data_IF_531412087179
#
_entry.id   IF_531412087179
#
_cell.length_a   1.000
_cell.length_b   1.000
_cell.length_c   1.000
_cell.angle_alpha   90.00
_cell.angle_beta   90.00
_cell.angle_gamma   90.00
#
_symmetry.space_group_name_H-M   'P 1'
#
loop_
_entity.id
_entity.type
_entity.pdbx_description
1 polymer ?
#
# COMPACT_ATOMS: atom_id res chain seq x y z
N UNK A 1 -38.78 -5.67 55.76
CA UNK A 1 -37.54 -4.59 55.18
C UNK A 1 -35.83 -4.99 55.39
N UNK A 2 -35.56 -6.22 54.88
CA UNK A 2 -34.03 -6.21 54.65
C UNK A 2 -33.52 -7.02 53.32
N UNK A 3 -34.00 -6.84 52.58
CA UNK A 3 -33.46 -7.77 51.37
C UNK A 3 -33.56 -7.19 49.82
N UNK A 4 -33.28 -5.59 49.92
CA UNK A 4 -33.21 -4.92 48.53
C UNK A 4 -31.93 -3.66 48.37
N UNK A 5 -31.03 -4.40 49.44
CA UNK A 5 -29.70 -3.29 49.25
C UNK A 5 -28.34 -4.03 48.42
N UNK A 6 -28.19 -5.14 47.71
CA UNK A 6 -27.38 -5.93 47.24
C UNK A 6 -27.70 -6.20 45.74
N UNK A 7 -28.11 -5.49 44.97
CA UNK A 7 -27.93 -5.61 43.27
C UNK A 7 -27.72 -4.60 42.16
N UNK A 8 -27.01 -3.75 42.45
CA UNK A 8 -26.68 -1.70 42.61
C UNK A 8 -25.02 -2.02 41.87
N UNK A 9 -24.27 -3.16 42.78
CA UNK A 9 -23.02 -3.07 42.51
C UNK A 9 -21.79 -3.60 41.62
N UNK A 10 -22.82 -4.66 40.41
CA UNK A 10 -21.98 -5.37 39.59
C UNK A 10 -22.45 -4.75 38.03
N UNK A 11 -22.33 -3.09 38.06
CA UNK A 11 -21.94 -3.43 36.29
C UNK A 11 -21.11 -1.97 36.33
N UNK A 12 -20.25 -2.10 36.78
CA UNK A 12 -19.15 -0.80 36.54
C UNK A 12 -18.44 -1.08 36.19
N UNK A 13 -17.61 -2.50 35.75
CA UNK A 13 -16.10 -3.22 35.46
C UNK A 13 -16.42 -3.94 34.06
N UNK A 14 -16.96 -2.95 32.93
CA UNK A 14 -16.79 -3.46 31.56
C UNK A 14 -16.57 -2.25 30.16
N UNK A 15 -15.91 -1.20 30.78
CA UNK A 15 -16.03 -0.03 30.18
C UNK A 15 -14.35 0.11 30.03
N UNK A 16 -13.68 -0.43 30.07
CA UNK A 16 -11.66 0.59 29.65
C UNK A 16 -10.85 -0.77 29.01
N UNK A 17 -11.58 -0.56 27.72
CA UNK A 17 -10.47 -1.33 27.21
C UNK A 17 -10.33 -1.26 25.56
N UNK A 18 -11.35 -0.82 25.28
CA UNK A 18 -11.53 -0.15 23.73
C UNK A 18 -10.61 1.16 22.50
N UNK A 19 -10.64 1.88 23.68
CA UNK A 19 -10.21 3.22 23.02
C UNK A 19 -9.05 3.65 22.65
N UNK A 20 -7.70 2.81 23.69
CA UNK A 20 -6.45 3.08 23.21
C UNK A 20 -5.95 2.56 22.42
N UNK A 21 -6.74 1.43 21.76
CA UNK A 21 -5.98 0.58 20.41
C UNK A 21 -6.03 1.75 19.28
N UNK A 22 -7.51 1.72 19.30
CA UNK A 22 -7.70 2.94 18.31
C UNK A 22 -7.27 3.99 18.23
N UNK A 23 -6.90 4.97 19.32
CA UNK A 23 -5.93 5.81 19.15
C UNK A 23 -4.38 5.82 18.73
N UNK A 24 -4.17 4.84 18.67
CA UNK A 24 -2.40 4.32 18.61
C UNK A 24 -2.94 4.32 16.87
N UNK A 25 -3.44 3.34 16.41
CA UNK A 25 -3.54 3.27 15.12
C UNK A 25 -3.68 4.36 14.05
N UNK A 26 -4.90 5.68 14.68
CA UNK A 26 -4.89 6.60 14.42
C UNK A 26 -4.01 7.74 14.41
N UNK A 27 -2.83 7.84 15.50
CA UNK A 27 -2.12 8.85 15.43
C UNK A 27 -1.09 8.07 14.60
N UNK A 28 -0.51 6.64 13.76
CA UNK A 28 0.20 6.00 13.49
C UNK A 28 0.19 6.36 12.01
N UNK A 29 -1.38 6.31 11.59
CA UNK A 29 -1.96 6.28 10.28
C UNK A 29 -1.86 7.74 10.03
N UNK A 30 -2.27 8.98 11.20
CA UNK A 30 -1.67 10.21 10.82
C UNK A 30 -0.33 10.73 10.38
N UNK A 31 0.97 10.07 11.06
CA UNK A 31 2.12 10.14 10.98
C UNK A 31 2.93 9.50 9.64
N UNK A 32 2.04 8.33 9.46
CA UNK A 32 3.06 7.82 7.97
C UNK A 32 2.05 7.40 6.96
N UNK A 33 0.82 7.82 6.90
CA UNK A 33 0.19 8.40 5.16
C UNK A 33 1.13 8.77 4.54
N UNK A 34 1.29 8.44 3.26
CA UNK A 34 1.43 9.10 2.15
C UNK A 34 0.62 8.74 1.11
N UNK A 35 0.59 10.09 0.34
CA UNK A 35 -0.16 10.34 -0.47
C UNK A 35 0.34 9.12 -1.74
N UNK A 36 -1.28 8.82 -2.65
CA UNK A 36 -1.23 7.27 -3.20
C UNK A 36 -0.08 7.93 -5.06
N UNK A 37 0.00 9.22 -5.15
CA UNK A 37 0.45 10.23 -6.02
C UNK A 37 1.63 11.07 -5.50
N UNK A 38 2.66 11.29 -6.67
CA UNK A 38 3.77 12.32 -6.07
C UNK A 38 4.65 11.00 -5.20
N UNK A 39 4.24 9.98 -4.42
CA UNK A 39 4.73 8.82 -3.38
C UNK A 39 5.83 8.04 -4.73
N UNK A 40 7.13 8.01 -4.15
CA UNK A 40 7.72 6.58 -4.72
C UNK A 40 7.98 5.45 -3.60
N UNK A 41 7.10 4.78 -4.48
CA UNK A 41 6.69 3.17 -3.83
C UNK A 41 7.62 1.98 -4.55
N UNK A 42 8.31 1.49 -3.39
CA UNK A 42 8.84 -0.04 -3.70
C UNK A 42 7.97 -0.81 -3.22
N UNK A 43 8.32 -2.22 -4.00
CA UNK A 43 8.15 -3.05 -4.33
C UNK A 43 8.61 -3.74 -2.96
N UNK A 44 7.39 -4.24 -1.86
CA UNK A 44 8.37 -5.67 -1.00
C UNK A 44 7.70 -6.74 -0.64
N UNK A 45 6.30 -6.83 -1.37
CA UNK A 45 6.10 -8.30 -1.80
C UNK A 45 5.38 -8.63 -2.87
N UNK A 46 5.13 -9.69 -3.44
CA UNK A 46 4.84 -9.88 -4.89
C UNK A 46 4.24 -11.47 -4.77
N UNK A 47 2.91 -11.31 -5.12
CA UNK A 47 1.93 -12.86 -5.08
C UNK A 47 2.28 -13.45 -3.64
N UNK A 48 2.08 -12.75 -2.38
CA UNK A 48 2.35 -13.14 -1.08
C UNK A 48 4.01 -13.80 -0.96
N UNK A 49 5.07 -13.40 -1.80
CA UNK A 49 6.71 -13.74 -1.55
C UNK A 49 6.78 -12.48 -1.42
N UNK A 50 8.01 -11.97 -0.48
CA UNK A 50 8.69 -11.14 0.14
C UNK A 50 9.95 -10.48 -0.88
N UNK A 51 9.72 -9.69 -1.24
CA UNK A 51 11.05 -9.21 -2.57
C UNK A 51 11.76 -8.03 -1.59
N UNK A 52 13.42 -8.54 -1.25
CA UNK A 52 14.10 -7.38 -0.52
C UNK A 52 13.85 -6.28 -0.83
N UNK A 53 13.69 -5.33 -0.80
CA UNK A 53 14.17 -3.69 -1.24
C UNK A 53 15.32 -3.59 -1.63
N UNK A 54 15.75 -3.13 -2.66
CA UNK A 54 16.62 -3.06 -3.67
C UNK A 54 16.81 -1.33 -3.82
N UNK A 55 17.67 -0.43 -4.47
CA UNK A 55 17.34 0.89 -4.12
C UNK A 55 17.36 1.55 -5.81
N UNK A 56 16.05 1.59 -6.32
CA UNK A 56 15.90 1.93 -7.18
C UNK A 56 15.32 0.66 -8.64
N UNK A 57 15.02 -0.16 -7.71
CA UNK A 57 14.40 -1.87 -8.34
C UNK A 57 13.19 -2.20 -7.78
N UNK A 58 12.21 -2.35 -8.82
CA UNK A 58 10.72 -2.78 -8.55
C UNK A 58 10.19 -1.09 -7.92
N UNK A 59 10.46 0.55 -8.55
CA UNK A 59 9.41 1.62 -7.89
C UNK A 59 8.62 1.85 -8.88
N UNK A 60 8.21 2.73 -8.15
CA UNK A 60 7.20 3.09 -9.41
C UNK A 60 6.34 4.56 -8.39
N UNK A 61 6.33 5.43 -9.09
CA UNK A 61 5.41 7.06 -8.96
C UNK A 61 4.43 7.14 -9.71
N UNK A 62 3.12 7.63 -9.34
CA UNK A 62 2.35 8.21 -9.67
C UNK A 62 2.31 9.76 -10.18
N UNK A 63 1.80 9.91 -11.18
CA UNK A 63 2.15 11.55 -11.72
C UNK A 63 0.69 12.29 -11.11
N UNK A 64 0.25 12.88 -10.24
CA UNK A 64 -0.66 13.53 -9.99
C UNK A 64 -1.08 14.51 -11.44
N UNK A 65 -0.18 15.56 -12.23
CA UNK A 65 -0.47 16.41 -13.08
C UNK A 65 -0.99 15.45 -14.18
N UNK A 66 -0.59 14.49 -14.72
CA UNK A 66 -0.28 14.04 -15.90
C UNK A 66 -1.27 12.48 -15.74
N UNK A 67 -1.25 11.73 -14.73
CA UNK A 67 -2.18 10.90 -15.06
C UNK A 67 -1.52 9.25 -15.41
N UNK A 68 -0.18 9.68 -14.81
CA UNK A 68 0.90 9.06 -15.89
C UNK A 68 1.66 8.28 -14.62
N UNK A 69 2.17 6.74 -14.60
CA UNK A 69 2.86 5.92 -13.87
C UNK A 69 4.06 5.90 -14.60
N UNK A 70 5.14 6.44 -13.56
CA UNK A 70 6.38 5.88 -14.43
C UNK A 70 7.25 5.23 -12.96
N UNK A 71 8.26 4.21 -13.72
CA UNK A 71 9.48 3.52 -12.64
C UNK A 71 10.10 2.85 -13.22
N UNK A 72 10.75 1.54 -12.01
CA UNK A 72 11.99 0.71 -12.91
C UNK A 72 11.22 -0.52 -12.38
N UNK A 73 11.25 -1.26 -13.02
CA UNK A 73 11.45 -2.86 -12.82
C UNK A 73 12.64 -3.38 -12.18
N UNK A 74 13.20 -4.85 -12.91
CA UNK A 74 14.50 -5.13 -12.57
C UNK A 74 15.77 -4.53 -12.81
N UNK A 75 15.40 -4.59 -14.35
CA UNK A 75 16.64 -3.93 -15.08
C UNK A 75 15.81 -2.93 -16.40
N UNK A 76 14.16 -3.04 -16.70
CA UNK A 76 13.84 -2.00 -17.18
C UNK A 76 12.74 -0.75 -16.19
N UNK A 77 12.89 0.08 -17.32
CA UNK A 77 12.09 1.28 -16.88
C UNK A 77 10.67 0.93 -17.56
N UNK A 78 9.98 1.51 -16.35
CA UNK A 78 8.36 1.17 -16.62
C UNK A 78 7.71 2.18 -17.24
N UNK A 79 6.92 2.59 -17.95
CA UNK A 79 6.26 3.89 -17.62
C UNK A 79 4.67 3.68 -18.46
N UNK A 80 3.60 4.38 -18.60
CA UNK A 80 2.32 4.17 -18.66
C UNK A 80 1.34 5.46 -18.11
N UNK A 81 0.51 5.34 -18.29
CA UNK A 81 -1.18 5.97 -17.93
C UNK A 81 -1.63 4.99 -16.83
N UNK A 82 -2.48 6.26 -15.89
CA UNK A 82 -2.95 5.38 -14.55
C UNK A 82 -4.17 6.48 -14.51
N UNK A 83 -5.78 5.28 -14.39
CA UNK A 83 -6.53 6.84 -13.66
C UNK A 83 -6.64 5.85 -12.20
N UNK A 84 -7.39 6.57 -11.23
CA UNK A 84 -7.37 6.54 -9.67
C UNK A 84 -8.76 7.47 -9.65
N UNK A 85 -9.65 6.44 -8.47
CA UNK A 85 -10.69 7.45 -8.36
C UNK A 85 -11.13 7.37 -6.60
N UNK A 86 -12.20 8.39 -5.92
CA UNK A 86 -12.14 8.22 -4.60
C UNK A 86 -12.93 6.81 -4.04
N UNK A 87 -13.07 6.06 -4.99
CA UNK A 87 -13.12 4.46 -4.45
C UNK A 87 -12.76 3.59 -4.83
N UNK A 88 -11.32 4.12 -4.52
CA UNK A 88 -10.60 3.20 -4.43
C UNK A 88 -9.52 2.57 -5.59
N UNK A 89 -10.73 2.57 -6.63
CA UNK A 89 -10.60 2.00 -7.64
C UNK A 89 -9.16 2.52 -8.37
N UNK A 90 -8.27 1.71 -9.03
CA UNK A 90 -7.06 2.06 -9.61
C UNK A 90 -7.24 0.95 -10.83
N UNK A 91 -6.64 1.85 -12.40
CA UNK A 91 -6.59 1.03 -13.26
C UNK A 91 -5.68 1.65 -14.40
N UNK A 92 -4.25 0.82 -13.97
CA UNK A 92 -3.15 0.77 -14.83
C UNK A 92 -3.44 0.19 -15.95
N UNK A 93 -2.68 1.22 -17.28
CA UNK A 93 -2.98 0.97 -18.45
C UNK A 93 -1.67 0.19 -18.91
N UNK A 94 -1.58 -0.05 -20.45
CA UNK A 94 -0.25 -1.43 -20.57
C UNK A 94 0.90 -0.42 -20.51
N UNK A 95 1.84 -0.83 -20.07
CA UNK A 95 3.24 -0.09 -19.59
C UNK A 95 4.10 -0.51 -20.78
N UNK A 96 4.88 0.82 -20.99
CA UNK A 96 5.89 0.67 -22.28
C UNK A 96 6.73 -0.12 -21.15
N UNK A 97 7.98 -0.85 -21.46
CA UNK A 97 9.67 -1.07 -21.21
C UNK A 97 10.53 -0.85 -21.90
N UNK A 98 11.03 -0.66 -21.69
CA UNK A 98 12.75 -1.00 -22.14
C UNK A 98 12.84 -2.68 -22.24
N UNK A 99 13.61 -3.20 -23.32
CA UNK A 99 13.58 -4.43 -23.31
C UNK A 99 14.95 -4.78 -23.28
N UNK A 100 15.81 -4.49 -21.96
CA UNK A 100 16.82 -5.10 -21.48
C UNK A 100 16.78 -6.92 -21.06
N UNK A 101 17.53 -7.54 -21.23
CA UNK A 101 17.23 -8.38 -20.52
C UNK A 101 18.46 -8.58 -19.47
N UNK A 102 17.79 -9.44 -18.67
CA UNK A 102 18.46 -9.79 -17.24
C UNK A 102 18.12 -10.83 -16.39
N UNK A 103 18.67 -11.50 -15.68
CA UNK A 103 18.06 -12.58 -14.50
C UNK A 103 17.27 -12.42 -13.93
N UNK A 104 16.91 -11.59 -13.59
CA UNK A 104 15.39 -11.26 -12.62
C UNK A 104 14.53 -10.42 -13.67
N UNK A 105 14.23 -10.87 -15.37
CA UNK A 105 13.29 -10.75 -15.93
C UNK A 105 12.09 -11.33 -15.73
N UNK A 106 12.10 -12.28 -15.54
CA UNK A 106 10.85 -13.16 -14.98
C UNK A 106 9.95 -12.79 -13.64
N UNK A 107 10.85 -12.15 -12.86
CA UNK A 107 10.50 -11.44 -11.54
C UNK A 107 9.39 -10.04 -12.12
N UNK A 108 10.26 -8.99 -13.04
CA UNK A 108 9.90 -7.82 -13.56
C UNK A 108 8.64 -8.19 -14.19
N UNK A 109 8.20 -9.38 -15.02
CA UNK A 109 7.19 -9.81 -15.89
C UNK A 109 5.95 -10.00 -14.73
N UNK A 110 5.77 -10.35 -13.44
CA UNK A 110 5.11 -10.90 -12.55
C UNK A 110 5.19 -9.03 -11.99
N UNK A 111 5.84 -8.55 -11.91
CA UNK A 111 5.51 -7.25 -11.54
C UNK A 111 4.65 -6.26 -12.14
N UNK A 112 5.08 -6.31 -13.64
CA UNK A 112 4.72 -5.54 -14.11
C UNK A 112 3.09 -6.20 -14.31
N UNK A 113 2.72 -7.37 -14.53
CA UNK A 113 1.52 -7.77 -14.77
C UNK A 113 0.50 -7.81 -13.32
N UNK A 114 0.96 -7.58 -12.23
CA UNK A 114 0.98 -7.20 -10.68
C UNK A 114 -0.03 -5.75 -10.85
N UNK A 115 0.80 -4.99 -11.55
CA UNK A 115 0.50 -3.65 -11.59
C UNK A 115 -0.42 -3.42 -12.54
N UNK A 116 -0.60 -4.19 -14.01
CA UNK A 116 -1.57 -3.97 -15.33
C UNK A 116 -2.64 -4.62 -14.57
N UNK A 117 -2.94 -5.80 -13.52
CA UNK A 117 -4.04 -6.08 -13.44
C UNK A 117 -4.85 -5.71 -12.10
N UNK A 118 -4.23 -4.86 -11.51
CA UNK A 118 -4.66 -4.08 -10.90
C UNK A 118 -6.07 -3.42 -10.94
N UNK A 119 -7.28 -4.45 -10.18
CA UNK A 119 -8.82 -3.07 -10.03
C UNK A 119 -8.60 -2.06 -8.78
N UNK A 120 -8.08 -2.40 -7.36
CA UNK A 120 -8.54 -1.53 -6.87
C UNK A 120 -7.05 -1.04 -5.63
N UNK A 121 -7.25 -0.47 -4.90
CA UNK A 121 -5.72 -0.34 -4.46
C UNK A 121 -6.40 -0.16 -2.29
N UNK A 122 -5.32 -0.40 -1.21
CA UNK A 122 -5.53 -0.22 -0.44
C UNK A 122 -4.33 0.69 0.29
N UNK A 123 -4.56 1.51 1.74
CA UNK A 123 -3.56 2.02 2.63
C UNK A 123 -3.28 2.25 3.62
N UNK A 124 -2.37 1.22 4.16
CA UNK A 124 -2.00 1.36 5.69
C UNK A 124 -0.66 1.97 5.83
N UNK A 125 -1.22 3.28 6.61
CA UNK A 125 0.52 4.47 6.71
C UNK A 125 1.26 4.18 5.60
N UNK A 126 2.42 3.81 5.72
CA UNK A 126 3.41 4.02 4.53
C UNK A 126 3.30 2.71 3.43
N UNK A 127 2.22 2.14 3.91
CA UNK A 127 2.22 0.57 2.59
C UNK A 127 0.91 0.93 1.56
N UNK A 128 1.39 0.53 0.63
CA UNK A 128 0.08 0.46 -0.77
C UNK A 128 0.18 -0.84 -1.19
N UNK A 129 -0.99 -1.64 -1.03
CA UNK A 129 -1.60 -2.43 -1.23
C UNK A 129 -2.22 -2.61 -2.47
N UNK A 130 -1.74 -3.21 -3.83
CA UNK A 130 -3.02 -3.25 -4.68
C UNK A 130 -3.17 -4.65 -5.04
N UNK A 131 -4.41 -4.65 -5.27
CA UNK A 131 -5.36 -5.25 -5.35
C UNK A 131 -6.31 -5.96 -7.22
N UNK A 132 -6.44 -7.17 -7.40
CA UNK A 132 -7.04 -7.57 -8.24
C UNK A 132 -8.39 -8.26 -7.94
N UNK A 133 -9.45 -7.76 -8.27
CA UNK A 133 -10.95 -8.80 -8.04
C UNK A 133 -11.00 -9.19 -6.25
N UNK A 134 -10.15 -8.04 -5.26
CA UNK A 134 -10.17 -8.43 -3.98
C UNK A 134 -8.80 -9.02 -3.47
N UNK A 135 -8.30 -10.08 -4.96
CA UNK A 135 -6.64 -10.11 -4.36
C UNK A 135 -5.61 -9.67 -4.21
N UNK A 136 -4.99 -9.47 -3.03
CA UNK A 136 -3.94 -9.12 -2.89
C UNK A 136 -2.80 -9.43 -3.87
N UNK A 137 -2.25 -8.26 -4.77
CA UNK A 137 -1.29 -8.81 -5.84
C UNK A 137 0.35 -8.13 -5.27
N UNK A 138 -0.17 -6.94 -5.14
CA UNK A 138 1.18 -6.92 -4.61
C UNK A 138 1.39 -5.78 -3.22
N UNK A 139 2.20 -5.74 -2.40
CA UNK A 139 2.57 -4.23 -1.68
C UNK A 139 3.75 -3.79 -1.58
N UNK A 140 3.32 -2.45 -1.85
CA UNK A 140 4.39 -1.60 -1.81
C UNK A 140 5.16 -0.98 -0.69
N UNK A 141 6.00 -0.12 -0.72
CA UNK A 141 6.26 0.66 0.65
C UNK A 141 6.83 2.01 0.03
N UNK A 142 6.09 3.08 0.59
CA UNK A 142 6.65 4.45 0.95
C UNK A 142 8.42 4.45 0.80
N UNK A 143 9.05 5.20 -0.37
CA UNK A 143 10.69 5.31 0.28
C UNK A 143 10.82 6.47 0.77
N UNK A 144 11.58 6.43 1.99
CA UNK A 144 11.33 7.53 3.12
C UNK A 144 12.05 8.66 2.21
N UNK A 145 12.21 9.93 1.98
CA UNK A 145 11.97 11.08 1.85
C UNK A 145 13.70 11.12 2.24
N UNK A 146 14.95 11.58 1.88
CA UNK A 146 16.53 11.92 2.36
C UNK A 146 15.94 12.70 3.41
N UNK A 147 15.24 13.35 3.77
CA UNK A 147 15.14 13.93 4.58
C UNK A 147 14.17 13.68 6.00
N UNK A 148 13.48 12.72 6.04
CA UNK A 148 13.15 11.95 7.55
C UNK A 148 14.03 11.36 8.38
N UNK A 149 15.01 11.73 8.89
CA UNK A 149 15.75 11.60 10.71
C UNK A 149 14.77 11.65 11.62
#
# INVERSE_FOLDING_TARGET
MKRMLALVLLASLAAGCSHTRECHCRAYQKKYRRPLTGTAWQLIQLYGQNVPPEKGVFTVTLSPEEGRISGSGACNRLSGDYAADETRALKIGPLRTTRMACPELEQEQKFVEALTTTTHYDMDGPMLMLLCNGELRAVLQAVPEPNEK
#
